data_IF_622937360704
#
_entry.id   IF_622937360704
#
_cell.length_a   1.000
_cell.length_b   1.000
_cell.length_c   1.000
_cell.angle_alpha   90.00
_cell.angle_beta   90.00
_cell.angle_gamma   90.00
#
_symmetry.space_group_name_H-M   'P 1'
#
loop_
_entity.id
_entity.type
_entity.pdbx_description
1 polymer ?
#
# COMPACT_ATOMS: atom_id res chain seq x y z
N UNK A 1 -0.18 11.38 8.26
CA UNK A 1 0.95 12.56 7.79
C UNK A 1 1.77 11.60 7.33
N UNK A 2 2.50 12.34 6.42
CA UNK A 2 3.50 11.94 5.58
C UNK A 2 4.96 12.35 6.53
N UNK A 3 6.12 11.67 6.25
CA UNK A 3 7.15 12.41 6.63
C UNK A 3 8.02 12.28 6.03
N UNK A 4 8.90 13.28 6.04
CA UNK A 4 10.26 13.78 4.92
C UNK A 4 11.13 12.06 4.45
N UNK A 5 11.08 11.41 5.47
CA UNK A 5 11.76 10.50 5.51
C UNK A 5 11.24 9.08 4.70
N UNK A 6 9.72 9.15 4.89
CA UNK A 6 8.87 7.98 4.29
C UNK A 6 9.28 7.41 2.75
N UNK A 7 9.19 6.67 1.84
CA UNK A 7 9.22 6.45 0.72
C UNK A 7 7.76 6.50 0.85
N UNK A 8 7.63 7.42 -0.72
CA UNK A 8 6.02 7.65 -1.21
C UNK A 8 5.70 7.04 -2.32
N UNK A 9 5.06 6.21 -2.88
CA UNK A 9 4.20 5.24 -3.51
C UNK A 9 2.98 6.21 -4.35
N UNK A 10 2.49 6.22 -5.51
CA UNK A 10 1.22 6.49 -6.02
C UNK A 10 1.17 5.33 -7.00
N UNK A 11 0.12 4.98 -6.82
CA UNK A 11 -0.26 3.71 -7.36
C UNK A 11 -1.53 3.94 -8.25
N UNK A 12 -1.66 3.90 -9.47
CA UNK A 12 -3.25 3.56 -10.25
C UNK A 12 -4.13 2.16 -10.04
N UNK A 13 -5.11 2.41 -9.06
CA UNK A 13 -5.74 1.38 -8.63
C UNK A 13 -6.70 1.09 -9.12
N UNK A 14 -7.08 0.07 -10.17
CA UNK A 14 -8.75 -0.29 -10.43
C UNK A 14 -9.09 -1.17 -9.52
N UNK A 15 -10.20 -0.60 -8.44
CA UNK A 15 -10.87 -2.20 -7.88
C UNK A 15 -12.03 -2.78 -8.50
N UNK A 16 -11.73 -3.79 -8.07
CA UNK A 16 -13.18 -4.50 -8.36
C UNK A 16 -14.64 -4.20 -7.83
N UNK A 17 -15.61 -4.52 -9.00
CA UNK A 17 -17.03 -4.02 -8.26
C UNK A 17 -17.17 -4.02 -7.02
N UNK A 18 -17.87 -2.73 -6.17
CA UNK A 18 -18.18 -3.02 -4.86
C UNK A 18 -16.92 -3.01 -3.64
N UNK A 19 -15.58 -3.12 -4.34
CA UNK A 19 -14.78 -2.76 -3.42
C UNK A 19 -14.62 -0.87 -3.57
N UNK A 20 -14.64 -0.45 -2.22
CA UNK A 20 -14.54 0.84 -2.04
C UNK A 20 -13.17 1.35 -2.47
N UNK A 21 -12.62 2.12 -2.59
CA UNK A 21 -11.50 2.77 -3.11
C UNK A 21 -10.30 2.84 -2.09
N UNK A 22 -11.04 3.37 -1.23
CA UNK A 22 -10.14 3.37 0.19
C UNK A 22 -10.21 2.19 0.75
N UNK A 23 -10.73 0.91 0.54
CA UNK A 23 -10.48 -0.33 1.64
C UNK A 23 -9.30 -0.85 0.58
N UNK A 24 -9.36 -0.87 -1.02
CA UNK A 24 -8.21 -1.17 -2.32
C UNK A 24 -7.04 -0.51 -1.76
N UNK A 25 -7.36 1.11 -1.36
CA UNK A 25 -5.87 1.54 -1.05
C UNK A 25 -4.78 1.25 0.51
N UNK A 26 -6.21 0.86 1.47
CA UNK A 26 -5.79 0.51 2.49
C UNK A 26 -5.10 -1.09 2.32
N UNK A 27 -5.60 -2.20 1.30
CA UNK A 27 -5.33 -3.01 1.33
C UNK A 27 -3.36 -3.71 0.51
N UNK A 28 -3.73 -2.11 -0.51
CA UNK A 28 -2.13 -2.12 -1.36
C UNK A 28 -1.22 -1.98 0.06
N UNK A 29 -1.84 -0.49 1.17
CA UNK A 29 -0.72 0.26 2.14
C UNK A 29 -0.35 -1.17 3.36
N UNK A 30 -1.17 -2.11 3.61
CA UNK A 30 -1.47 -3.28 4.05
C UNK A 30 -0.10 -4.27 4.21
N UNK A 31 -0.12 -5.07 2.68
CA UNK A 31 -0.02 -5.84 2.17
C UNK A 31 1.64 -5.98 1.23
N UNK A 32 1.92 -4.54 1.51
CA UNK A 32 3.38 -3.80 0.78
C UNK A 32 4.09 -3.77 1.95
N UNK A 33 3.34 -3.43 3.27
CA UNK A 33 4.53 -3.35 4.36
C UNK A 33 4.13 -4.45 5.63
N UNK A 34 2.70 -4.96 6.64
CA UNK A 34 3.00 -5.08 7.43
C UNK A 34 1.91 -6.51 7.77
N UNK A 35 0.68 -6.12 7.28
CA UNK A 35 -0.64 -6.71 6.96
C UNK A 35 -0.46 -7.60 6.08
N UNK A 36 -2.02 -8.53 6.91
CA UNK A 36 -2.13 -9.85 5.97
C UNK A 36 -3.88 -9.56 5.97
N UNK A 37 -4.63 -11.11 5.35
CA UNK A 37 -5.91 -11.24 5.40
C UNK A 37 -6.99 -11.57 6.89
N UNK A 38 -6.23 -11.36 8.22
CA UNK A 38 -6.83 -11.65 9.39
C UNK A 38 -5.67 -10.79 10.29
N UNK A 39 -6.47 -11.03 11.44
CA UNK A 39 -5.50 -9.92 12.40
C UNK A 39 -4.28 -11.22 13.14
N UNK A 40 -3.10 -10.76 13.79
CA UNK A 40 -2.41 -12.20 14.01
C UNK A 40 -1.70 -10.62 15.46
N UNK A 41 -2.07 -12.17 16.69
CA UNK A 41 -1.53 -11.24 17.73
C UNK A 41 -0.05 -11.06 17.82
N UNK A 42 0.94 -11.33 17.08
CA UNK A 42 2.18 -10.91 16.97
C UNK A 42 2.29 -9.37 16.58
N UNK A 43 1.23 -8.73 16.15
CA UNK A 43 1.41 -7.29 16.19
C UNK A 43 1.28 -6.63 17.31
N UNK A 44 1.41 -7.24 18.40
CA UNK A 44 1.32 -6.28 19.77
C UNK A 44 2.68 -6.83 20.12
N UNK A 45 3.22 -7.54 19.34
CA UNK A 45 4.76 -7.47 19.88
C UNK A 45 5.87 -6.56 18.99
N UNK A 46 5.38 -5.90 18.47
CA UNK A 46 6.01 -4.60 17.74
C UNK A 46 5.31 -3.07 17.95
N UNK A 47 5.65 -2.41 17.16
CA UNK A 47 5.26 -0.76 16.65
C UNK A 47 4.68 -1.38 15.63
N UNK A 48 2.91 -1.10 15.31
CA UNK A 48 2.18 -1.16 14.53
C UNK A 48 2.64 0.64 13.63
N UNK A 49 2.39 1.18 14.85
CA UNK A 49 2.12 2.55 14.01
C UNK A 49 3.75 3.38 13.50
N UNK A 50 4.89 2.80 13.83
CA UNK A 50 6.26 2.74 13.54
C UNK A 50 6.14 2.20 11.79
N UNK A 51 5.52 1.00 12.22
CA UNK A 51 6.04 0.28 10.95
C UNK A 51 5.29 0.05 9.40
N UNK A 52 3.72 0.54 10.18
CA UNK A 52 2.73 0.07 8.93
C UNK A 52 2.35 0.92 7.77
N UNK A 53 2.85 0.85 6.74
CA UNK A 53 2.38 1.25 5.22
C UNK A 53 0.94 2.06 5.45
N UNK A 54 1.27 3.31 4.95
CA UNK A 54 -0.68 3.91 5.52
C UNK A 54 -0.63 4.87 3.93
N UNK A 55 -1.96 3.94 3.54
CA UNK A 55 -2.58 5.25 2.35
C UNK A 55 -3.10 6.34 2.79
N UNK A 56 -2.45 7.30 2.72
CA UNK A 56 -3.26 8.44 3.27
C UNK A 56 -3.72 9.67 2.24
N UNK A 57 -3.95 9.27 1.31
CA UNK A 57 -4.70 10.52 -0.20
C UNK A 57 -5.06 9.16 -0.80
N UNK A 58 -6.06 10.02 -1.49
CA UNK A 58 -6.53 9.32 -2.45
C UNK A 58 -7.54 10.14 -3.74
N UNK A 59 -7.01 9.98 -4.80
CA UNK A 59 -7.62 10.69 -6.43
C UNK A 59 -8.21 9.67 -7.13
N UNK A 60 -9.57 10.80 -7.68
CA UNK A 60 -10.10 9.81 -8.48
C UNK A 60 -9.33 10.54 -9.75
N UNK A 61 -9.36 8.99 -10.82
CA UNK A 61 -8.29 10.33 -12.24
C UNK A 61 -9.50 10.58 -12.82
N UNK A 62 -8.90 11.77 -13.44
CA UNK A 62 -10.03 12.45 -14.67
C UNK A 62 -9.86 11.26 -15.83
N UNK A 63 -11.51 11.82 -16.57
CA UNK A 63 -11.94 10.63 -17.74
C UNK A 63 -11.97 9.49 -17.20
N UNK A 64 -12.25 8.73 -16.13
CA UNK A 64 -11.90 7.33 -15.80
C UNK A 64 -12.92 7.20 -14.52
N UNK A 65 -13.74 6.56 -14.76
CA UNK A 65 -15.26 6.36 -13.98
C UNK A 65 -14.47 5.41 -12.51
N UNK A 66 -13.82 4.72 -12.61
CA UNK A 66 -13.43 3.49 -11.77
C UNK A 66 -12.22 3.22 -10.82
N UNK A 67 -11.36 4.62 -11.48
CA UNK A 67 -9.73 4.30 -11.16
C UNK A 67 -9.10 5.48 -10.38
N UNK A 68 -8.53 5.38 -9.58
CA UNK A 68 -8.03 6.29 -8.61
C UNK A 68 -6.49 5.91 -8.70
N UNK A 69 -5.96 7.49 -8.16
CA UNK A 69 -4.30 7.21 -7.51
C UNK A 69 -4.18 7.00 -5.99
N UNK A 70 -3.96 5.74 -5.94
CA UNK A 70 -3.90 6.12 -4.08
C UNK A 70 -2.21 6.03 -3.43
N UNK A 71 -2.06 7.19 -2.57
CA UNK A 71 -0.53 7.71 -2.38
C UNK A 71 -0.59 6.47 -0.91
N UNK A 72 0.37 5.80 -1.15
CA UNK A 72 1.20 5.13 0.02
C UNK A 72 2.70 5.74 0.87
N UNK A 73 2.65 5.78 1.56
CA UNK A 73 3.61 6.10 2.67
C UNK A 73 4.40 5.08 3.32
N UNK A 74 5.51 4.88 3.51
CA UNK A 74 6.43 3.64 4.07
C UNK A 74 7.40 4.23 4.51
N UNK A 75 7.21 3.62 6.32
CA UNK A 75 8.11 4.33 7.01
C UNK A 75 10.12 3.83 6.47
N UNK A 76 10.95 4.66 6.30
CA UNK A 76 12.32 4.42 5.84
C UNK A 76 12.41 2.85 6.08
N UNK A 77 12.50 2.97 7.95
CA UNK A 77 13.18 1.51 8.59
C UNK A 77 12.39 -0.23 8.03
N UNK A 78 11.86 0.33 7.06
CA UNK A 78 11.21 -1.11 6.53
C UNK A 78 12.18 -1.57 5.16
N UNK A 79 13.12 -1.04 5.17
CA UNK A 79 13.66 -0.76 4.15
C UNK A 79 15.24 -1.10 4.12
N UNK A 80 15.91 -1.85 3.52
CA UNK A 80 17.57 -2.82 3.61
C UNK A 80 18.51 -1.71 2.63
N UNK A 81 19.37 -0.74 3.47
CA UNK A 81 20.27 0.23 2.95
C UNK A 81 20.55 -0.16 1.81
N UNK A 82 20.68 0.46 0.71
CA UNK A 82 21.47 -0.21 -0.72
C UNK A 82 20.68 -0.96 -1.48
N UNK A 83 19.55 -1.67 -0.75
CA UNK A 83 19.22 -2.98 -1.98
C UNK A 83 17.89 -2.47 -2.04
N UNK A 84 18.10 -2.25 -3.78
CA UNK A 84 16.76 -1.55 -4.92
C UNK A 84 15.90 -3.26 -4.86
N UNK A 85 16.43 -4.70 -4.63
CA UNK A 85 15.79 -5.38 -4.87
C UNK A 85 14.57 -5.75 -3.44
N UNK A 86 15.04 -5.45 -2.07
CA UNK A 86 14.12 -5.40 -0.70
C UNK A 86 13.52 -4.37 -0.74
N UNK A 87 13.11 -3.21 -1.88
CA UNK A 87 12.72 -1.99 -1.79
C UNK A 87 11.33 -2.76 -2.69
N UNK A 88 11.89 -2.97 -3.86
CA UNK A 88 10.94 -4.07 -5.05
C UNK A 88 10.14 -5.06 -4.08
N UNK A 89 10.57 -5.95 -3.55
CA UNK A 89 9.79 -7.06 -3.10
C UNK A 89 8.85 -6.41 -2.23
N UNK A 90 9.47 -4.94 -1.06
CA UNK A 90 8.24 -5.08 -0.40
C UNK A 90 7.04 -4.38 -1.36
N UNK A 91 6.91 -3.37 -1.92
CA UNK A 91 6.44 -2.54 -2.58
C UNK A 91 5.96 -2.87 -3.55
N UNK A 92 5.74 -3.90 -4.80
CA UNK A 92 5.48 -4.57 -5.79
C UNK A 92 5.04 -6.06 -6.16
N UNK A 93 5.73 -6.38 -4.75
CA UNK A 93 6.07 -8.20 -4.16
C UNK A 93 4.37 -8.92 -5.01
N UNK A 94 3.52 -8.35 -3.98
CA UNK A 94 2.63 -9.28 -3.72
C UNK A 94 1.19 -8.78 -4.48
N UNK A 95 1.13 -7.22 -4.32
CA UNK A 95 -0.27 -6.80 -4.51
C UNK A 95 -0.40 -6.81 -5.59
N UNK A 96 -0.04 -6.83 -6.68
CA UNK A 96 -0.34 -6.70 -8.24
C UNK A 96 -0.91 -8.03 -8.47
N UNK A 97 -1.14 -8.83 -7.33
CA UNK A 97 -2.30 -10.64 -7.76
C UNK A 97 -3.08 -10.17 -6.98
N UNK A 98 -3.97 -9.32 -6.39
CA UNK A 98 -5.28 -9.04 -5.38
C UNK A 98 -6.50 -9.17 -6.23
N UNK A 99 -6.80 -10.24 -5.75
CA UNK A 99 -8.33 -10.50 -6.23
C UNK A 99 -9.16 -9.53 -6.33
N UNK A 100 -9.30 -8.72 -4.97
CA UNK A 100 -10.06 -7.53 -5.10
C UNK A 100 -9.87 -6.09 -5.48
N UNK A 101 -8.22 -6.59 -6.68
CA UNK A 101 -8.44 -5.53 -7.89
C UNK A 101 -8.51 -5.92 -8.96
N UNK A 102 -8.88 -5.34 -10.20
CA UNK A 102 -8.66 -5.42 -11.38
C UNK A 102 -7.27 -5.20 -11.81
N UNK A 103 -6.98 -4.35 -11.78
CA UNK A 103 -5.33 -4.19 -11.85
C UNK A 103 -5.02 -2.80 -11.30
N UNK A 104 -3.34 -2.76 -11.04
CA UNK A 104 -2.99 -1.93 -10.11
C UNK A 104 -1.57 -1.59 -10.77
N UNK A 105 -1.35 -0.31 -11.57
CA UNK A 105 -0.15 -0.06 -11.42
C UNK A 105 0.87 1.07 -10.55
N UNK A 106 2.26 0.99 -10.44
CA UNK A 106 2.96 1.55 -9.95
C UNK A 106 3.57 2.70 -10.84
#
# INVERSE_FOLDING_TARGET
ETKDTDILAAFRVTPQPGVPPEEAGAAVAAESSTGTWTTVWTDGLTSLDRYKGRCYHIDPVPGEEDQYIAYVAYPLDLFEEGSVTNMFTSIVGNVFGFKALRALRL
#
